data_IF_155770589726
#
_entry.id   IF_155770589726
#
_cell.length_a   1.000
_cell.length_b   1.000
_cell.length_c   1.000
_cell.angle_alpha   90.00
_cell.angle_beta   90.00
_cell.angle_gamma   90.00
#
_symmetry.space_group_name_H-M   'P 1'
#
loop_
_entity.id
_entity.type
_entity.pdbx_description
1 polymer ?
#
# COMPACT_ATOMS: atom_id res chain seq x y z
N UNK A 1 -16.98 -7.60 7.50
CA UNK A 1 -16.90 -5.96 8.16
C UNK A 1 -15.67 -5.60 8.60
N UNK A 2 -15.19 -4.27 8.13
CA UNK A 2 -13.79 -3.85 8.19
C UNK A 2 -13.85 -2.67 9.25
N UNK A 3 -14.96 -2.02 9.58
CA UNK A 3 -15.19 -0.91 10.80
C UNK A 3 -14.65 0.03 10.05
N UNK A 4 -14.49 0.46 8.54
CA UNK A 4 -14.32 1.95 8.22
C UNK A 4 -15.43 2.40 7.38
N UNK A 5 -15.63 3.79 7.54
CA UNK A 5 -16.77 4.85 7.37
C UNK A 5 -16.86 4.25 6.10
N UNK A 6 -18.20 4.75 5.21
CA UNK A 6 -18.35 4.82 3.44
C UNK A 6 -17.10 6.02 3.15
N UNK A 7 -15.76 6.36 2.15
CA UNK A 7 -15.50 7.27 0.72
C UNK A 7 -16.41 7.53 0.19
N UNK A 8 -15.92 8.84 -0.06
CA UNK A 8 -16.48 9.30 -1.77
C UNK A 8 -15.28 8.60 -2.69
N UNK A 9 -16.34 8.13 -3.56
CA UNK A 9 -15.50 7.36 -4.91
C UNK A 9 -14.28 8.80 -5.16
N UNK A 10 -14.89 9.95 -5.52
CA UNK A 10 -13.64 10.72 -5.38
C UNK A 10 -12.14 10.86 -5.42
N UNK A 11 -12.59 9.94 -3.75
CA UNK A 11 -11.10 10.47 -3.16
C UNK A 11 -10.04 9.49 -3.45
N UNK A 12 -10.63 7.97 -4.69
CA UNK A 12 -9.84 7.47 -4.68
C UNK A 12 -9.43 7.66 -6.37
N UNK A 13 -10.23 8.17 -7.46
CA UNK A 13 -10.42 8.03 -8.78
C UNK A 13 -9.05 9.31 -8.83
N UNK A 14 -8.27 9.10 -10.22
CA UNK A 14 -7.34 9.75 -10.47
C UNK A 14 -7.65 9.97 -12.48
N UNK A 15 -7.32 10.98 -12.64
CA UNK A 15 -7.06 11.23 -14.18
C UNK A 15 -6.00 11.45 -15.00
N UNK A 16 -4.95 10.78 -14.50
CA UNK A 16 -3.15 10.96 -14.91
C UNK A 16 -2.46 9.69 -14.96
N UNK A 17 -1.76 9.42 -15.01
CA UNK A 17 -0.39 8.76 -14.61
C UNK A 17 0.20 9.34 -13.92
N UNK A 18 0.68 10.63 -13.66
CA UNK A 18 1.44 11.40 -12.72
C UNK A 18 0.86 11.76 -11.46
N UNK A 19 -0.55 12.00 -11.97
CA UNK A 19 -1.76 11.87 -10.37
C UNK A 19 -2.06 10.33 -9.89
N UNK A 20 -1.93 9.67 -9.82
CA UNK A 20 -1.95 8.06 -9.99
C UNK A 20 -0.66 8.05 -9.18
N UNK A 21 0.57 8.08 -9.86
CA UNK A 21 1.72 8.18 -8.80
C UNK A 21 2.12 9.02 -7.53
N UNK A 22 1.60 10.59 -7.76
CA UNK A 22 1.24 10.77 -6.46
C UNK A 22 0.51 10.83 -5.77
N UNK A 23 -0.91 10.12 -6.09
CA UNK A 23 -1.48 9.75 -5.28
C UNK A 23 -1.29 8.71 -4.44
N UNK A 24 -0.02 7.73 -5.21
CA UNK A 24 0.53 6.37 -4.66
C UNK A 24 1.27 6.45 -3.86
N UNK A 25 2.61 7.61 -3.93
CA UNK A 25 3.09 8.07 -2.91
C UNK A 25 2.28 8.56 -1.60
N UNK A 26 1.64 9.57 -1.69
CA UNK A 26 0.68 9.69 -0.75
C UNK A 26 -0.10 8.93 0.25
N UNK A 27 -0.39 7.50 -0.66
CA UNK A 27 -1.30 6.70 0.25
C UNK A 27 0.32 6.04 0.96
N UNK A 28 1.21 5.36 0.01
CA UNK A 28 2.22 4.83 0.98
C UNK A 28 2.93 5.60 1.93
N UNK A 29 2.57 6.90 1.97
CA UNK A 29 3.35 7.78 3.33
C UNK A 29 1.96 7.37 4.91
N UNK A 30 1.12 7.38 4.44
CA UNK A 30 -0.10 7.18 4.89
C UNK A 30 -0.66 8.30 4.89
N UNK A 31 -0.54 9.28 3.89
CA UNK A 31 -1.30 10.67 4.19
C UNK A 31 -2.51 10.41 3.68
N UNK A 32 -2.98 9.78 2.84
CA UNK A 32 -4.26 9.52 2.31
C UNK A 32 -5.33 8.47 2.61
N UNK A 33 -6.05 8.55 3.53
CA UNK A 33 -6.80 7.52 4.55
C UNK A 33 -7.49 6.40 4.04
N UNK A 34 -8.52 7.19 2.57
CA UNK A 34 -9.34 6.06 2.35
C UNK A 34 -8.32 5.42 0.84
N UNK A 35 -7.58 5.57 0.62
CA UNK A 35 -6.34 4.54 -0.11
C UNK A 35 -5.61 3.80 0.81
N UNK A 36 -5.44 4.53 1.68
CA UNK A 36 -4.57 2.92 2.87
C UNK A 36 -5.81 2.35 2.91
N UNK A 37 -6.97 2.26 3.24
CA UNK A 37 -7.99 1.40 3.44
C UNK A 37 -8.22 0.54 2.68
N UNK A 38 -8.39 0.98 1.28
CA UNK A 38 -8.64 -0.12 0.07
C UNK A 38 -7.27 -0.53 -0.37
N UNK A 39 -6.30 -0.25 0.37
CA UNK A 39 -5.22 -0.82 -0.46
C UNK A 39 -4.97 -2.35 0.88
N UNK A 40 -5.40 -1.71 2.26
CA UNK A 40 -5.31 -2.41 3.52
C UNK A 40 -6.75 -3.71 2.89
N UNK A 41 -7.53 -2.87 2.87
CA UNK A 41 -8.34 -4.39 2.26
C UNK A 41 -8.14 -5.52 1.38
N UNK A 42 -7.52 -4.96 -0.01
CA UNK A 42 -7.09 -5.70 -0.66
C UNK A 42 -6.01 -6.59 -0.28
N UNK A 43 -5.19 -6.32 0.56
CA UNK A 43 -3.96 -6.95 0.74
C UNK A 43 -4.18 -7.95 2.13
N UNK A 44 -5.10 -7.06 2.72
CA UNK A 44 -5.81 -8.31 4.03
C UNK A 44 -6.44 -9.18 3.42
N UNK A 45 -7.28 -9.72 2.50
CA UNK A 45 -7.54 -10.89 1.95
C UNK A 45 -6.18 -11.27 0.99
N UNK A 46 -5.48 -11.02 0.41
CA UNK A 46 -4.29 -11.69 -0.06
C UNK A 46 -3.75 -12.45 1.23
N UNK A 47 -3.70 -11.38 2.27
CA UNK A 47 -2.89 -12.58 3.26
C UNK A 47 -3.53 -13.32 4.05
N UNK A 48 -4.93 -13.79 3.70
CA UNK A 48 -5.95 -14.91 4.48
C UNK A 48 -5.64 -15.62 3.13
N UNK A 49 -5.82 -15.68 1.82
CA UNK A 49 -5.99 -16.69 0.80
C UNK A 49 -4.13 -16.99 0.78
N UNK A 50 -3.29 -16.44 1.61
CA UNK A 50 -1.71 -17.15 1.41
C UNK A 50 -1.40 -17.60 3.31
N UNK A 51 -3.29 -17.49 3.90
CA UNK A 51 -3.17 -18.66 5.12
C UNK A 51 -1.79 -17.80 5.95
N UNK A 52 -1.50 -16.42 5.81
CA UNK A 52 -0.81 -15.76 6.57
C UNK A 52 -1.45 -14.95 8.22
N UNK A 53 -2.64 -14.90 7.98
CA UNK A 53 -3.38 -14.45 8.82
C UNK A 53 -4.80 -15.21 9.31
N UNK A 54 -5.91 -15.25 9.86
CA UNK A 54 -7.02 -16.15 10.08
C UNK A 54 -8.07 -15.71 9.50
N UNK A 55 -8.07 -14.45 9.21
CA UNK A 55 -9.10 -13.99 8.71
C UNK A 55 -8.81 -12.23 7.72
N UNK A 56 -9.53 -11.95 7.00
CA UNK A 56 -9.65 -10.84 5.99
C UNK A 56 -9.03 -9.69 7.13
N UNK A 57 -10.02 -9.78 7.96
CA UNK A 57 -9.96 -8.34 9.13
C UNK A 57 -8.95 -8.47 9.70
N UNK A 58 -8.41 -9.59 10.09
CA UNK A 58 -7.15 -9.62 10.73
C UNK A 58 -5.55 -9.13 9.86
N UNK A 59 -5.89 -9.46 8.42
CA UNK A 59 -5.10 -9.05 7.38
C UNK A 59 -5.00 -7.65 7.22
N UNK A 60 -6.57 -7.05 6.93
CA UNK A 60 -6.57 -5.35 7.24
C UNK A 60 -6.24 -4.94 8.63
N UNK A 61 -5.92 -5.18 9.48
CA UNK A 61 -5.17 -4.52 10.74
C UNK A 61 -3.66 -4.58 10.50
N UNK A 62 -3.31 -5.99 10.27
CA UNK A 62 -1.96 -6.29 10.26
C UNK A 62 -1.71 -4.78 9.56
N UNK A 63 -1.69 -4.50 8.21
CA UNK A 63 -1.28 -3.46 6.99
C UNK A 63 -1.82 -2.38 7.78
N UNK A 64 -2.78 -2.26 8.12
CA UNK A 64 -2.81 -0.74 8.64
C UNK A 64 -1.89 -0.41 9.62
N UNK A 65 -1.51 -1.20 10.27
CA UNK A 65 -0.13 -1.26 11.29
C UNK A 65 0.73 -1.09 10.77
N UNK A 66 0.79 -1.79 9.47
CA UNK A 66 2.88 -1.57 9.16
C UNK A 66 2.69 0.28 8.23
N UNK A 67 1.26 0.32 7.92
CA UNK A 67 1.10 1.77 7.35
C UNK A 67 1.44 2.43 8.45
N UNK A 68 1.31 2.51 9.44
CA UNK A 68 1.69 3.51 10.67
C UNK A 68 3.52 3.31 10.76
N UNK A 69 3.28 2.01 10.91
CA UNK A 69 5.12 1.79 11.50
C UNK A 69 5.75 2.40 9.71
N UNK A 70 5.35 2.59 9.35
CA UNK A 70 5.92 3.17 7.63
C UNK A 70 7.07 2.19 7.55
N UNK A 71 6.60 1.09 7.39
CA UNK A 71 7.18 -0.36 6.99
C UNK A 71 6.73 -0.91 5.66
N UNK A 72 5.43 -0.29 5.10
CA UNK A 72 5.30 -0.46 3.36
C UNK A 72 5.94 0.36 2.90
N UNK A 73 6.11 1.93 3.21
CA UNK A 73 6.90 2.56 2.32
C UNK A 73 8.91 2.51 2.78
N UNK A 74 9.21 1.92 3.60
CA UNK A 74 10.38 1.61 3.65
C UNK A 74 10.72 0.25 2.64
N UNK A 75 9.94 -0.71 2.64
CA UNK A 75 10.07 -1.86 1.65
C UNK A 75 10.16 -1.42 0.14
N UNK A 76 8.88 -0.34 -0.23
CA UNK A 76 9.03 0.10 -1.20
C UNK A 76 10.55 0.70 -1.97
N UNK A 77 10.83 1.77 -0.69
CA UNK A 77 12.04 2.76 -1.20
C UNK A 77 13.26 1.18 -1.20
N UNK A 78 13.48 0.43 -0.39
CA UNK A 78 14.36 -0.89 -0.65
C UNK A 78 13.62 -1.56 -1.93
N UNK A 79 13.19 -1.90 -2.62
CA UNK A 79 12.95 -2.21 -3.49
C UNK A 79 13.82 -1.38 -4.64
N UNK A 80 13.27 0.19 -4.95
CA UNK A 80 13.30 1.22 -5.54
C UNK A 80 15.22 1.08 -5.17
N UNK A 81 16.07 1.36 -4.85
CA UNK A 81 17.19 1.26 -4.48
C UNK A 81 17.35 -0.03 -4.94
N UNK A 82 17.06 -1.43 -4.70
CA UNK A 82 17.77 -2.67 -5.62
C UNK A 82 17.98 -2.40 -7.24
N UNK A 83 16.44 -1.98 -7.52
CA UNK A 83 16.77 -1.97 -8.79
C UNK A 83 17.52 -0.97 -9.00
N UNK A 84 18.06 0.11 -8.48
CA UNK A 84 18.71 1.51 -8.94
C UNK A 84 20.03 0.53 -9.30
N UNK A 85 20.17 -0.19 -8.43
CA UNK A 85 21.69 -0.37 -8.06
C UNK A 85 22.24 -1.52 -8.90
N UNK A 86 20.66 -2.56 -9.65
CA UNK A 86 20.72 -3.43 -9.96
C UNK A 86 21.24 -2.87 -12.00
N UNK A 87 20.85 -2.42 -12.12
CA UNK A 87 21.13 -1.58 -13.51
C UNK A 87 21.75 -1.28 -13.28
N UNK A 88 22.84 -0.26 -12.23
CA UNK A 88 23.94 0.47 -12.32
C UNK A 88 24.67 -0.46 -12.38
N UNK A 89 25.02 -1.61 -12.06
CA UNK A 89 25.87 -2.85 -11.87
C UNK A 89 26.16 -3.43 -13.08
N UNK A 90 25.15 -3.02 -14.28
CA UNK A 90 25.30 -4.04 -15.62
C UNK A 90 26.13 -3.06 -16.30
N UNK A 91 26.65 -1.85 -16.09
CA UNK A 91 27.35 -1.39 -17.03
C UNK A 91 28.93 -1.20 -16.84
N UNK A 92 29.55 -1.98 -15.97
CA UNK A 92 30.42 -1.93 -15.73
C UNK A 92 31.23 -3.53 -16.29
#
# INVERSE_FOLDING_TARGET
DFGISGYKLEEIIVSSREEAIDKAYQILEGKQQAGVDIVAINAGWALYILDEVRTPKQGFEKVKQLFKDKEVLKKVQRIKDYYKNATAGSDN
#
